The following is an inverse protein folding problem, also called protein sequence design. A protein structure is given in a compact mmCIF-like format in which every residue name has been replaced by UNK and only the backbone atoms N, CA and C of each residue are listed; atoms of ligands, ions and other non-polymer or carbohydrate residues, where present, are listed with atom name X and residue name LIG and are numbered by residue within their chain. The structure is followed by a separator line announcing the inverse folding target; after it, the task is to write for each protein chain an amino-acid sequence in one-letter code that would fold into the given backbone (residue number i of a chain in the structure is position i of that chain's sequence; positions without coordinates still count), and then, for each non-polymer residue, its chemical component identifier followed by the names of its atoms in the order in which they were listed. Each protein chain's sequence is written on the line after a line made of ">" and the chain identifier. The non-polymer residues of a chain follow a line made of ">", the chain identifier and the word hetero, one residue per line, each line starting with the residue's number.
data_IF_170784639522
#
_entry.id   IF_170784639522
#
_cell.length_a   1.000
_cell.length_b   1.000
_cell.length_c   1.000
_cell.angle_alpha   90.00
_cell.angle_beta   90.00
_cell.angle_gamma   90.00
#
_symmetry.space_group_name_H-M   'P 1'
#
loop_
_entity.id
_entity.type
_entity.pdbx_description
1 polymer ?
#
# COMPACT_ATOMS: atom_id res chain seq x y z
N UNK A 1 4.85 -3.68 3.92
CA UNK A 1 4.28 -3.49 2.02
C UNK A 1 4.82 -4.30 1.45
N UNK A 2 6.48 -3.93 1.47
CA UNK A 2 7.21 -4.93 0.13
C UNK A 2 7.32 -6.33 0.27
N UNK A 3 6.84 -6.73 1.34
CA UNK A 3 6.38 -8.16 0.88
C UNK A 3 5.21 -8.71 -0.07
N UNK A 4 3.78 -7.75 -0.14
CA UNK A 4 3.06 -8.05 -0.69
C UNK A 4 3.11 -7.21 -2.33
N UNK A 5 3.70 -6.31 -2.31
CA UNK A 5 4.65 -5.97 -3.39
C UNK A 5 4.98 -7.11 -4.33
N UNK A 6 6.62 -7.90 -3.39
CA UNK A 6 6.76 -9.01 -4.37
C UNK A 6 5.92 -9.92 -4.50
N UNK A 7 4.71 -10.26 -3.87
CA UNK A 7 3.60 -11.56 -3.98
C UNK A 7 3.47 -10.78 -5.54
N UNK A 8 2.87 -9.70 -5.54
CA UNK A 8 2.44 -9.40 -6.76
C UNK A 8 3.36 -9.57 -8.03
N UNK A 9 4.59 -9.08 -7.31
CA UNK A 9 5.21 -8.88 -9.07
C UNK A 9 5.96 -9.88 -9.64
N UNK A 10 5.76 -11.33 -8.47
CA UNK A 10 5.88 -12.71 -9.31
C UNK A 10 4.33 -13.19 -9.78
N UNK A 11 3.61 -12.39 -9.95
CA UNK A 11 2.23 -13.11 -10.61
C UNK A 11 1.46 -13.53 -9.49
N UNK A 12 1.24 -13.10 -8.53
CA UNK A 12 0.06 -13.61 -7.25
C UNK A 12 -1.24 -13.13 -7.57
N UNK A 13 -2.27 -13.46 -8.10
CA UNK A 13 -3.38 -13.25 -8.69
C UNK A 13 -4.72 -13.02 -7.10
N UNK A 14 -4.40 -14.06 -6.43
CA UNK A 14 -5.25 -13.94 -5.62
C UNK A 14 -5.50 -12.48 -4.51
N UNK A 15 -4.02 -12.06 -4.93
CA UNK A 15 -4.29 -10.60 -4.06
C UNK A 15 -4.98 -9.39 -4.51
N UNK A 16 -6.12 -9.39 -4.15
CA UNK A 16 -7.14 -8.33 -5.13
C UNK A 16 -7.16 -6.65 -4.31
N UNK A 17 -6.81 -6.67 -3.51
CA UNK A 17 -6.64 -4.84 -3.06
C UNK A 17 -5.80 -5.10 -1.15
N UNK A 18 -5.48 -4.21 -0.53
CA UNK A 18 -5.01 -4.07 0.82
C UNK A 18 -5.37 -2.56 1.56
N UNK A 19 -5.66 -2.88 2.35
CA UNK A 19 -5.89 -1.69 3.42
C UNK A 19 -4.29 -1.06 3.92
N UNK A 20 -4.33 0.16 4.30
CA UNK A 20 -3.56 1.05 5.07
C UNK A 20 -3.53 2.15 6.09
N UNK A 21 -3.71 2.21 6.99
CA UNK A 21 -4.00 3.09 7.90
C UNK A 21 -3.19 4.23 7.40
N UNK A 22 -3.53 5.44 6.69
CA UNK A 22 -2.32 6.86 6.99
C UNK A 22 -3.04 7.87 7.31
N UNK A 23 -2.56 8.91 8.05
CA UNK A 23 -2.70 10.31 8.05
C UNK A 23 -1.44 11.17 7.36
N UNK A 24 -1.78 12.54 7.47
CA UNK A 24 -0.82 13.88 7.18
C UNK A 24 0.70 13.53 8.28
N UNK A 25 -0.01 13.02 9.28
CA UNK A 25 1.05 13.37 10.19
C UNK A 25 1.15 11.75 10.74
N UNK A 26 2.52 10.81 10.96
CA UNK A 26 2.77 9.78 11.53
C UNK A 26 1.65 9.63 13.19
N UNK A 27 1.81 7.87 13.43
CA UNK A 27 1.22 7.90 14.80
C UNK A 27 -0.18 8.67 15.27
N UNK A 28 -0.15 8.91 16.44
CA UNK A 28 -1.60 8.74 16.93
C UNK A 28 -1.20 9.73 18.09
N UNK A 29 -2.38 11.03 18.31
CA UNK A 29 -2.09 11.35 19.72
C UNK A 29 -3.66 11.08 20.66
N UNK A 30 -3.83 11.81 21.80
CA UNK A 30 -4.88 11.56 22.83
C UNK A 30 -5.42 12.60 22.80
N UNK A 31 -7.00 12.28 22.71
CA UNK A 31 -7.62 13.46 23.34
C UNK A 31 -7.63 13.95 24.55
N UNK A 32 -7.16 14.66 24.56
CA UNK A 32 -7.04 15.44 26.26
C UNK A 32 -7.47 16.64 26.30
N UNK A 33 -8.40 17.28 27.12
CA UNK A 33 -9.41 18.38 27.39
C UNK A 33 -8.57 19.70 27.84
N UNK A 34 -8.79 20.81 26.68
CA UNK A 34 -8.18 21.83 26.91
C UNK A 34 -6.52 21.90 26.25
N UNK A 35 -6.24 20.54 25.81
CA UNK A 35 -5.20 20.74 24.76
C UNK A 35 -5.05 20.87 23.66
N UNK A 36 -4.50 21.39 22.57
CA UNK A 36 -4.86 21.68 20.76
C UNK A 36 -4.73 20.35 20.54
N UNK A 37 -5.25 19.88 19.55
CA UNK A 37 -5.16 18.81 18.63
C UNK A 37 -3.70 19.20 17.97
N UNK A 38 -2.78 18.09 17.11
CA UNK A 38 -1.79 18.22 15.92
C UNK A 38 -3.08 17.71 15.10
N UNK A 39 -3.10 19.30 14.14
CA UNK A 39 -3.49 18.93 12.73
C UNK A 39 -3.30 17.57 11.96
N UNK A 40 -4.19 16.71 11.69
CA UNK A 40 -3.46 15.77 10.57
C UNK A 40 -2.84 14.46 11.57
N UNK A 41 -3.12 14.14 12.62
CA UNK A 41 -2.41 13.13 13.27
C UNK A 41 -3.95 12.28 13.65
N UNK A 42 -4.19 11.44 13.85
CA UNK A 42 -5.25 10.55 13.97
C UNK A 42 -5.16 10.48 16.00
N UNK A 43 -6.23 10.47 16.01
CA UNK A 43 -7.01 9.99 17.61
C UNK A 43 -7.26 8.76 17.81
N UNK A 44 -7.24 7.65 17.52
CA UNK A 44 -7.40 6.44 17.43
C UNK A 44 -6.35 5.70 17.32
N UNK A 45 -5.96 4.69 15.87
CA UNK A 45 -5.02 4.07 15.57
C UNK A 45 -3.63 4.63 15.07
N UNK A 46 -2.65 4.10 15.01
CA UNK A 46 -1.57 5.22 14.35
C UNK A 46 -1.38 5.04 13.26
N UNK A 47 -1.33 6.04 12.37
CA UNK A 47 -1.17 6.27 11.44
C UNK A 47 0.66 6.03 10.43
N UNK A 48 0.28 5.63 8.88
CA UNK A 48 1.79 6.29 8.63
C UNK A 48 1.36 7.86 8.29
N UNK A 49 2.75 8.52 7.92
CA UNK A 49 2.00 9.73 7.47
C UNK A 49 2.26 9.68 5.74
N UNK A 50 2.26 10.97 5.48
CA UNK A 50 1.66 11.30 4.02
C UNK A 50 2.92 10.86 2.84
N UNK A 51 4.43 10.90 3.10
CA UNK A 51 5.28 10.48 2.19
C UNK A 51 5.58 9.11 2.35
N UNK A 52 5.14 8.48 3.72
CA UNK A 52 5.21 6.59 3.61
C UNK A 52 3.94 6.42 2.60
N UNK A 53 2.77 7.35 3.24
CA UNK A 53 1.81 6.72 2.13
C UNK A 53 1.61 6.98 0.44
N UNK A 54 2.80 7.77 0.24
CA UNK A 54 3.14 8.02 -1.44
C UNK A 54 3.74 6.84 -1.67
N UNK A 55 4.98 6.44 -0.58
CA UNK A 55 6.27 5.47 -1.09
C UNK A 55 5.26 4.39 -1.11
N UNK A 56 4.54 3.95 0.09
CA UNK A 56 3.22 2.47 0.14
C UNK A 56 2.85 2.58 -1.89
N UNK A 57 2.05 3.32 -2.09
CA UNK A 57 1.39 3.75 -3.37
C UNK A 57 2.06 3.53 -4.64
N UNK A 58 3.34 4.26 -4.66
CA UNK A 58 4.26 3.70 -5.85
C UNK A 58 4.94 2.25 -5.44
N UNK A 59 5.14 1.66 -4.62
CA UNK A 59 5.78 0.46 -4.65
C UNK A 59 4.74 -0.65 -4.90
N UNK A 60 3.26 -0.20 -4.09
CA UNK A 60 2.27 -1.38 -4.81
C UNK A 60 2.24 -1.24 -6.26
N UNK A 61 2.13 0.12 -7.10
CA UNK A 61 1.67 0.03 -8.17
C UNK A 61 2.84 -0.29 -9.04
N UNK A 62 3.95 -0.44 -8.73
CA UNK A 62 5.62 -1.19 -9.35
C UNK A 62 5.01 -2.42 -9.66
N UNK A 63 4.69 -2.88 -8.14
CA UNK A 63 4.47 -4.66 -8.48
C UNK A 63 3.03 -5.16 -9.11
N UNK A 64 1.91 -4.13 -9.15
CA UNK A 64 0.86 -4.56 -10.22
C UNK A 64 1.21 -4.51 -11.81
N UNK A 65 2.12 -3.03 -12.28
CA UNK A 65 2.82 -2.99 -13.25
C UNK A 65 3.51 -4.49 -13.68
N UNK A 66 4.12 -4.91 -13.02
CA UNK A 66 4.88 -6.05 -12.77
C UNK A 66 4.64 -7.73 -12.95
N UNK A 67 3.37 -7.57 -12.03
CA UNK A 67 2.44 -8.64 -12.63
C UNK A 67 1.52 -8.52 -13.74
N UNK A 68 1.44 -7.29 -13.95
CA UNK A 68 0.81 -7.63 -15.64
C UNK A 68 1.69 -7.93 -16.53
N UNK A 69 2.86 -7.58 -16.57
CA UNK A 69 4.18 -8.24 -17.62
C UNK A 69 3.89 -9.56 -17.64
N UNK A 70 4.11 -9.93 -16.55
CA UNK A 70 4.10 -11.57 -16.09
C UNK A 70 3.14 -11.96 -16.68
N UNK A 71 2.25 -11.85 -16.64
CA UNK A 71 0.71 -12.65 -16.67
C UNK A 71 0.40 -12.05 -17.87
N UNK A 72 0.95 -11.55 -19.14
CA UNK A 72 0.58 -11.19 -20.44
C UNK A 72 1.74 -12.13 -21.02
N UNK A 73 2.89 -12.02 -20.29
CA UNK A 73 3.50 -13.63 -21.25
C UNK A 73 3.24 -14.83 -20.84
N UNK A 74 3.05 -15.34 -19.75
CA UNK A 74 2.78 -16.77 -19.65
C UNK A 74 0.98 -16.92 -20.28
N UNK A 75 0.21 -15.93 -20.36
CA UNK A 75 -0.77 -16.14 -21.97
C UNK A 75 -0.38 -16.37 -23.30
N UNK A 76 0.63 -15.40 -23.44
CA UNK A 76 1.42 -15.88 -24.97
C UNK A 76 1.95 -17.17 -24.99
N UNK A 77 2.63 -17.80 -24.21
CA UNK A 77 3.68 -19.03 -24.08
C UNK A 77 2.71 -20.21 -24.04
N UNK A 78 1.11 -19.79 -23.37
CA UNK A 78 -0.26 -20.85 -23.23
C UNK A 78 -0.91 -20.75 -24.42
N UNK A 79 -0.70 -19.86 -25.54
CA UNK A 79 -1.38 -19.72 -26.54
C UNK A 79 -0.45 -20.51 -28.20
N UNK A 80 0.92 -20.63 -27.88
CA UNK A 80 1.83 -20.99 -28.69
C UNK A 80 2.09 -22.29 -28.42
N UNK A 81 1.24 -23.28 -27.21
CA UNK A 81 1.41 -24.14 -27.14
C UNK A 81 0.10 -25.12 -27.66
#
# INVERSE_FOLDING_TARGET
>A
MDDVARQLSVGERRIVGVMVESHIEAGRQDLIPGQPLVYGQSITDGCIDWDSSVAVLERLAEGVRARRAVTAQGVKEGAMA
#
